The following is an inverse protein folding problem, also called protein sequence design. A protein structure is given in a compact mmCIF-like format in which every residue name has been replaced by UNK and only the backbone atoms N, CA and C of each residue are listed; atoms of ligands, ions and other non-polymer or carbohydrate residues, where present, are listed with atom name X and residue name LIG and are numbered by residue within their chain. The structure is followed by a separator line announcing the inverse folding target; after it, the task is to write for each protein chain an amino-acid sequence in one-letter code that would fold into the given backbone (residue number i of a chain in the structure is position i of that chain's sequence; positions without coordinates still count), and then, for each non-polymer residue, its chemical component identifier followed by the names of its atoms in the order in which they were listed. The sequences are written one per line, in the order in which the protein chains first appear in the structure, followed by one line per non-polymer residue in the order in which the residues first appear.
data_IF_875347039832
#
_entry.id   IF_875347039832
#
_cell.length_a   1.000
_cell.length_b   1.000
_cell.length_c   1.000
_cell.angle_alpha   90.00
_cell.angle_beta   90.00
_cell.angle_gamma   90.00
#
_symmetry.space_group_name_H-M   'P 1'
#
loop_
_entity.id
_entity.type
_entity.pdbx_description
1 polymer ?
2 non-polymer ?
3 water ?
#
# COMPACT_ATOMS: atom_id res chain seq x y z
N UNK A 1 17.40 17.71 17.93
CA UNK A 1 18.56 17.07 18.55
C UNK A 1 18.22 15.66 19.04
N UNK A 2 16.93 15.38 19.22
CA UNK A 2 16.48 14.06 19.63
C UNK A 2 17.10 13.01 18.71
N UNK A 3 17.63 11.94 19.31
CA UNK A 3 18.39 10.94 18.59
C UNK A 3 17.86 9.55 18.86
N UNK A 4 18.31 8.60 18.02
CA UNK A 4 18.01 7.18 18.17
C UNK A 4 19.25 6.39 17.77
N UNK A 5 19.63 5.42 18.61
CA UNK A 5 20.68 4.48 18.24
C UNK A 5 20.03 3.13 18.00
N UNK A 6 20.54 2.40 17.00
CA UNK A 6 19.99 1.11 16.63
C UNK A 6 21.16 0.17 16.38
N UNK A 7 21.20 -0.95 17.10
CA UNK A 7 22.45 -1.69 17.21
C UNK A 7 23.50 -0.70 17.71
N UNK A 8 24.55 -0.47 16.92
CA UNK A 8 25.52 0.54 17.28
C UNK A 8 25.67 1.67 16.29
N UNK A 9 24.54 2.21 15.79
CA UNK A 9 24.54 3.38 14.93
C UNK A 9 23.62 4.45 15.49
N UNK A 10 24.06 5.70 15.41
CA UNK A 10 23.29 6.84 15.88
C UNK A 10 22.62 7.48 14.67
N UNK A 11 21.39 7.93 14.87
CA UNK A 11 20.58 8.54 13.83
C UNK A 11 19.91 9.78 14.41
N UNK A 12 19.82 10.82 13.59
CA UNK A 12 19.24 12.09 14.02
C UNK A 12 17.82 12.20 13.48
N UNK A 13 16.89 12.63 14.33
CA UNK A 13 15.49 12.74 13.93
C UNK A 13 15.28 14.09 13.25
N UNK A 14 15.06 14.06 11.93
CA UNK A 14 14.63 15.26 11.22
C UNK A 14 13.20 15.64 11.57
N UNK A 15 12.31 14.66 11.52
CA UNK A 15 10.90 14.88 11.86
C UNK A 15 10.27 13.51 12.06
N UNK A 16 9.01 13.55 12.48
CA UNK A 16 8.18 12.37 12.60
C UNK A 16 7.26 12.33 11.40
N UNK A 17 7.34 11.25 10.62
CA UNK A 17 6.45 11.09 9.48
C UNK A 17 5.06 10.72 9.93
N UNK A 18 4.94 9.72 10.80
CA UNK A 18 3.62 9.21 11.09
C UNK A 18 3.58 8.40 12.36
N UNK A 19 2.38 7.94 12.67
CA UNK A 19 2.14 7.28 13.93
C UNK A 19 0.86 6.47 13.78
N UNK A 20 0.69 5.53 14.69
CA UNK A 20 -0.41 4.59 14.62
C UNK A 20 -0.77 4.15 16.01
N UNK A 21 -0.90 2.85 16.22
CA UNK A 21 -1.30 2.38 17.53
C UNK A 21 -0.26 2.77 18.54
N UNK A 22 0.72 1.89 18.72
CA UNK A 22 1.84 2.15 19.59
C UNK A 22 3.12 2.42 18.81
N UNK A 23 2.99 2.83 17.55
CA UNK A 23 4.09 2.92 16.61
C UNK A 23 4.31 4.36 16.16
N UNK A 24 5.57 4.69 15.92
CA UNK A 24 5.97 5.94 15.30
C UNK A 24 6.96 5.65 14.17
N UNK A 25 6.92 6.47 13.13
CA UNK A 25 7.92 6.43 12.08
C UNK A 25 8.59 7.79 11.98
N UNK A 26 9.92 7.77 11.88
CA UNK A 26 10.71 8.98 11.82
C UNK A 26 11.53 9.02 10.54
N UNK A 27 11.70 10.23 10.01
CA UNK A 27 12.72 10.50 9.02
C UNK A 27 13.98 10.91 9.75
N UNK A 28 15.10 10.27 9.42
CA UNK A 28 16.34 10.44 10.17
C UNK A 28 17.52 10.48 9.22
N UNK A 29 18.65 10.95 9.74
CA UNK A 29 19.93 10.91 9.05
C UNK A 29 20.87 10.01 9.84
N UNK A 30 21.63 9.18 9.13
CA UNK A 30 22.66 8.40 9.81
C UNK A 30 23.86 9.30 10.11
N UNK A 31 24.99 8.70 10.45
CA UNK A 31 26.17 9.51 10.78
C UNK A 31 26.71 10.21 9.55
N UNK A 32 26.80 9.50 8.43
CA UNK A 32 27.28 10.10 7.18
C UNK A 32 26.20 10.89 6.45
N UNK A 33 25.15 11.33 7.16
CA UNK A 33 24.20 12.32 6.65
C UNK A 33 23.35 11.79 5.50
N UNK A 34 23.17 10.48 5.44
CA UNK A 34 22.23 9.85 4.52
C UNK A 34 20.87 9.69 5.19
N UNK A 35 19.85 9.58 4.38
CA UNK A 35 18.48 9.65 4.86
C UNK A 35 17.89 8.24 4.98
N UNK A 36 17.14 8.00 6.06
CA UNK A 36 16.53 6.71 6.36
C UNK A 36 15.17 6.97 7.00
N UNK A 37 14.34 5.94 7.08
CA UNK A 37 13.20 5.98 7.98
C UNK A 37 13.42 4.97 9.11
N UNK A 38 13.02 5.33 10.32
CA UNK A 38 13.04 4.41 11.44
C UNK A 38 11.63 4.30 12.00
N UNK A 39 11.11 3.07 12.09
CA UNK A 39 9.86 2.77 12.77
C UNK A 39 10.14 2.34 14.21
N UNK A 40 9.42 2.95 15.15
CA UNK A 40 9.55 2.64 16.56
C UNK A 40 8.24 2.04 17.03
N UNK A 41 8.32 0.94 17.76
CA UNK A 41 7.17 0.31 18.40
C UNK A 41 7.44 0.19 19.89
N UNK A 42 6.53 0.71 20.70
CA UNK A 42 6.61 0.57 22.16
C UNK A 42 5.88 -0.71 22.52
N UNK A 43 6.63 -1.72 22.94
CA UNK A 43 6.01 -3.00 23.28
C UNK A 43 5.58 -3.09 24.74
N UNK A 44 5.92 -2.10 25.56
CA UNK A 44 5.64 -2.13 26.98
C UNK A 44 4.28 -2.76 27.28
N UNK A 45 3.22 -2.19 26.71
CA UNK A 45 1.93 -2.85 26.74
C UNK A 45 1.57 -3.28 25.33
N UNK A 46 1.26 -4.56 25.20
CA UNK A 46 1.01 -5.16 23.90
C UNK A 46 0.57 -6.60 24.09
N UNK A 47 -0.62 -6.90 23.58
CA UNK A 47 -1.15 -8.25 23.57
C UNK A 47 -0.12 -9.24 22.99
N UNK A 48 -0.35 -10.53 23.23
CA UNK A 48 0.44 -11.55 22.53
C UNK A 48 0.08 -11.64 21.04
N UNK A 49 -1.07 -11.08 20.63
CA UNK A 49 -1.44 -11.05 19.22
C UNK A 49 -0.56 -10.05 18.46
N UNK A 50 -0.58 -8.77 18.88
CA UNK A 50 0.19 -7.73 18.16
C UNK A 50 1.69 -7.99 18.24
N UNK A 51 2.19 -8.49 19.37
CA UNK A 51 3.57 -8.95 19.37
C UNK A 51 3.81 -9.83 18.14
N UNK A 52 2.97 -10.84 17.97
CA UNK A 52 3.18 -11.77 16.87
C UNK A 52 2.99 -11.09 15.52
N UNK A 53 2.05 -10.16 15.40
CA UNK A 53 1.90 -9.42 14.16
C UNK A 53 3.17 -8.62 13.83
N UNK A 54 3.76 -7.96 14.83
CA UNK A 54 4.98 -7.19 14.60
C UNK A 54 6.15 -8.09 14.24
N UNK A 55 6.27 -9.24 14.93
CA UNK A 55 7.26 -10.26 14.56
C UNK A 55 7.02 -10.80 13.16
N UNK A 56 5.75 -10.96 12.78
CA UNK A 56 5.45 -11.52 11.47
C UNK A 56 5.81 -10.55 10.35
N UNK A 57 5.57 -9.25 10.55
CA UNK A 57 5.97 -8.26 9.54
C UNK A 57 7.48 -8.24 9.34
N UNK A 58 8.25 -8.29 10.44
CA UNK A 58 9.71 -8.20 10.31
C UNK A 58 10.24 -9.39 9.52
N UNK A 59 9.73 -10.58 9.81
CA UNK A 59 10.24 -11.78 9.14
C UNK A 59 9.89 -11.75 7.65
N UNK A 60 8.63 -11.45 7.32
CA UNK A 60 8.26 -11.32 5.92
C UNK A 60 9.04 -10.19 5.23
N UNK A 61 9.19 -9.05 5.90
CA UNK A 61 9.98 -7.97 5.29
C UNK A 61 11.38 -8.45 4.95
N UNK A 62 12.02 -9.17 5.87
CA UNK A 62 13.35 -9.72 5.64
C UNK A 62 13.31 -10.78 4.54
N UNK A 63 12.28 -11.62 4.55
CA UNK A 63 12.20 -12.67 3.54
C UNK A 63 11.95 -12.09 2.14
N UNK A 64 11.06 -11.09 2.03
CA UNK A 64 10.53 -10.66 0.74
C UNK A 64 11.43 -9.68 0.01
N UNK A 65 12.28 -8.93 0.70
CA UNK A 65 13.08 -7.95 -0.03
C UNK A 65 14.15 -8.63 -0.87
N UNK A 66 14.47 -9.87 -0.57
CA UNK A 66 15.40 -10.59 -1.43
C UNK A 66 14.82 -10.78 -2.83
N UNK A 67 13.49 -10.83 -2.96
CA UNK A 67 12.85 -11.25 -4.20
C UNK A 67 12.28 -10.09 -5.02
N UNK A 68 12.38 -8.86 -4.54
CA UNK A 68 11.91 -7.73 -5.32
C UNK A 68 12.39 -6.44 -4.65
N UNK A 69 12.71 -5.45 -5.48
CA UNK A 69 13.08 -4.13 -5.00
C UNK A 69 11.91 -3.14 -5.07
N UNK A 70 10.69 -3.63 -5.26
CA UNK A 70 9.46 -2.86 -5.12
C UNK A 70 8.84 -3.05 -3.74
N UNK A 71 9.57 -3.69 -2.83
CA UNK A 71 9.24 -3.76 -1.42
C UNK A 71 10.23 -2.86 -0.71
N UNK A 72 9.74 -1.98 0.18
CA UNK A 72 10.63 -1.12 0.95
C UNK A 72 11.60 -1.99 1.74
N UNK A 73 12.90 -1.62 1.71
CA UNK A 73 13.94 -2.40 2.37
C UNK A 73 13.99 -2.17 3.87
N UNK A 74 14.22 -3.25 4.60
CA UNK A 74 14.57 -3.24 6.01
C UNK A 74 16.07 -3.45 6.08
N UNK A 75 16.80 -2.45 6.56
CA UNK A 75 18.24 -2.54 6.59
C UNK A 75 18.73 -3.21 7.87
N UNK A 76 18.32 -2.66 9.00
CA UNK A 76 18.64 -3.16 10.32
C UNK A 76 17.38 -3.08 11.15
N UNK A 77 17.38 -3.81 12.24
CA UNK A 77 16.34 -3.65 13.23
C UNK A 77 16.89 -4.15 14.55
N UNK A 78 16.18 -3.78 15.60
CA UNK A 78 16.50 -4.11 16.97
C UNK A 78 15.17 -4.46 17.62
N UNK A 79 15.09 -5.62 18.27
CA UNK A 79 13.84 -5.96 18.93
C UNK A 79 14.15 -6.52 20.31
N UNK A 80 13.56 -5.91 21.33
CA UNK A 80 13.67 -6.40 22.69
C UNK A 80 12.26 -6.65 23.16
N UNK A 81 12.16 -7.03 24.43
CA UNK A 81 10.85 -7.16 25.08
C UNK A 81 10.17 -5.81 25.26
N UNK A 82 10.91 -4.70 25.20
CA UNK A 82 10.28 -3.39 25.39
C UNK A 82 10.00 -2.66 24.07
N UNK A 83 10.91 -2.70 23.11
CA UNK A 83 10.74 -1.88 21.91
C UNK A 83 11.15 -2.64 20.65
N UNK A 84 10.71 -2.09 19.52
CA UNK A 84 11.25 -2.42 18.21
C UNK A 84 11.76 -1.13 17.57
N UNK A 85 12.94 -1.20 16.97
CA UNK A 85 13.41 -0.19 16.03
C UNK A 85 13.66 -0.86 14.70
N UNK A 86 13.17 -0.25 13.62
CA UNK A 86 13.35 -0.75 12.27
C UNK A 86 13.95 0.35 11.39
N UNK A 87 15.16 0.13 10.89
CA UNK A 87 15.80 1.08 9.97
C UNK A 87 15.42 0.65 8.56
N UNK A 88 14.77 1.55 7.82
CA UNK A 88 14.21 1.23 6.51
C UNK A 88 14.49 2.35 5.52
N UNK A 89 14.45 1.94 4.26
CA UNK A 89 14.34 2.86 3.15
C UNK A 89 13.28 3.90 3.42
N UNK A 90 13.62 5.13 3.11
CA UNK A 90 12.74 6.22 3.41
C UNK A 90 12.11 6.66 2.09
N UNK A 91 10.79 6.68 2.02
CA UNK A 91 10.12 7.21 0.85
C UNK A 91 10.21 8.73 0.77
N UNK A 92 10.00 9.28 -0.44
CA UNK A 92 9.76 10.73 -0.57
C UNK A 92 8.42 11.11 0.06
N UNK A 93 7.40 10.27 -0.13
CA UNK A 93 6.04 10.58 0.28
C UNK A 93 5.21 9.35 -0.03
N UNK A 94 4.05 9.21 0.60
CA UNK A 94 3.20 8.10 0.24
C UNK A 94 2.31 8.49 -0.93
N UNK A 95 1.86 7.47 -1.66
CA UNK A 95 1.08 7.72 -2.87
C UNK A 95 -0.27 8.38 -2.56
N UNK A 96 -0.86 8.11 -1.40
CA UNK A 96 -2.11 8.80 -1.06
C UNK A 96 -1.90 10.29 -0.85
N UNK A 97 -0.87 10.67 -0.07
CA UNK A 97 -0.60 12.09 0.11
C UNK A 97 -0.33 12.75 -1.24
N UNK A 98 0.36 12.05 -2.11
CA UNK A 98 0.79 12.65 -3.36
C UNK A 98 -0.39 12.80 -4.32
N UNK A 99 -1.28 11.80 -4.36
CA UNK A 99 -2.43 11.85 -5.24
C UNK A 99 -3.34 13.03 -4.89
N UNK A 100 -3.38 13.42 -3.63
CA UNK A 100 -4.21 14.53 -3.21
C UNK A 100 -3.61 15.90 -3.57
N UNK A 101 -2.54 15.93 -4.35
CA UNK A 101 -2.01 17.15 -4.93
C UNK A 101 -2.29 17.26 -6.43
N UNK A 102 -3.24 16.46 -6.94
CA UNK A 102 -3.60 16.51 -8.36
C UNK A 102 -2.38 16.55 -9.29
N UNK A 105 -1.19 13.31 -13.64
CA UNK A 105 -0.19 12.25 -13.80
C UNK A 105 0.13 12.04 -15.27
N UNK A 106 1.41 12.03 -15.60
CA UNK A 106 1.83 11.71 -16.95
C UNK A 106 1.43 10.28 -17.29
N UNK A 107 0.77 10.03 -18.42
CA UNK A 107 0.38 8.66 -18.76
C UNK A 107 1.50 7.65 -18.56
N UNK A 108 2.73 8.04 -18.83
CA UNK A 108 3.84 7.09 -18.76
C UNK A 108 4.24 6.83 -17.32
N UNK A 109 4.20 7.86 -16.47
CA UNK A 109 4.43 7.63 -15.05
C UNK A 109 3.34 6.74 -14.47
N UNK A 110 2.12 6.87 -14.97
CA UNK A 110 1.01 6.07 -14.45
C UNK A 110 1.18 4.59 -14.78
N UNK A 111 1.56 4.26 -16.01
CA UNK A 111 1.70 2.84 -16.28
C UNK A 111 3.01 2.29 -15.72
N UNK A 112 4.02 3.13 -15.54
CA UNK A 112 5.20 2.68 -14.80
C UNK A 112 4.86 2.41 -13.32
N UNK A 113 4.08 3.28 -12.69
CA UNK A 113 3.69 3.04 -11.30
C UNK A 113 2.91 1.73 -11.20
N UNK A 114 1.96 1.53 -12.12
CA UNK A 114 1.15 0.32 -12.15
C UNK A 114 2.01 -0.94 -12.21
N UNK A 115 2.95 -1.00 -13.15
CA UNK A 115 3.91 -2.10 -13.17
C UNK A 115 4.53 -2.30 -11.80
N UNK A 116 4.98 -1.21 -11.17
CA UNK A 116 5.58 -1.28 -9.84
C UNK A 116 4.66 -1.99 -8.84
N UNK A 117 3.39 -1.57 -8.77
CA UNK A 117 2.46 -2.16 -7.81
C UNK A 117 2.20 -3.64 -8.09
N UNK A 118 2.05 -4.01 -9.37
CA UNK A 118 1.82 -5.42 -9.71
C UNK A 118 3.00 -6.27 -9.29
N UNK A 119 4.21 -5.82 -9.62
CA UNK A 119 5.39 -6.53 -9.21
C UNK A 119 5.41 -6.74 -7.69
N UNK A 120 5.06 -5.72 -6.90
CA UNK A 120 5.17 -5.85 -5.44
C UNK A 120 4.11 -6.80 -4.91
N UNK A 121 2.88 -6.59 -5.33
CA UNK A 121 1.78 -7.45 -4.90
C UNK A 121 1.94 -8.87 -5.41
N UNK A 122 2.46 -9.03 -6.64
CA UNK A 122 2.70 -10.37 -7.16
C UNK A 122 3.67 -11.14 -6.26
N UNK A 123 4.76 -10.49 -5.83
CA UNK A 123 5.73 -11.23 -5.04
C UNK A 123 5.21 -11.53 -3.63
N UNK A 124 4.39 -10.67 -3.03
CA UNK A 124 3.85 -11.09 -1.74
C UNK A 124 2.86 -12.23 -1.94
N UNK A 125 2.15 -12.25 -3.08
CA UNK A 125 1.26 -13.39 -3.36
C UNK A 125 2.03 -14.68 -3.49
N UNK A 126 3.21 -14.64 -4.12
CA UNK A 126 3.98 -15.86 -4.30
C UNK A 126 4.45 -16.43 -2.96
N UNK A 127 4.51 -15.63 -1.91
CA UNK A 127 4.89 -16.09 -0.58
C UNK A 127 3.69 -16.23 0.35
N UNK A 128 2.50 -16.37 -0.20
CA UNK A 128 1.36 -16.75 0.60
C UNK A 128 0.59 -15.65 1.28
N UNK A 129 0.89 -14.38 1.02
CA UNK A 129 0.15 -13.28 1.61
C UNK A 129 -0.89 -12.76 0.61
N UNK A 130 -2.11 -12.59 1.09
CA UNK A 130 -3.10 -11.69 0.51
C UNK A 130 -3.17 -10.49 1.45
N UNK A 131 -2.95 -9.29 0.91
CA UNK A 131 -2.94 -8.09 1.74
C UNK A 131 -4.33 -7.82 2.31
N UNK A 132 -5.34 -7.69 1.43
CA UNK A 132 -6.74 -7.54 1.80
C UNK A 132 -7.19 -6.07 1.94
N UNK A 133 -6.32 -5.19 2.44
CA UNK A 133 -6.71 -3.80 2.60
C UNK A 133 -5.76 -2.88 1.84
N UNK A 134 -5.50 -3.20 0.58
CA UNK A 134 -4.56 -2.39 -0.20
C UNK A 134 -5.19 -1.04 -0.49
N UNK A 135 -4.38 0.00 -0.43
CA UNK A 135 -4.82 1.34 -0.77
C UNK A 135 -3.58 2.19 -1.04
N UNK A 136 -3.77 3.40 -1.57
CA UNK A 136 -2.62 4.26 -1.89
C UNK A 136 -1.59 4.45 -0.78
N UNK A 137 -2.05 4.58 0.46
CA UNK A 137 -1.13 4.74 1.59
C UNK A 137 -0.12 3.60 1.70
N UNK A 138 -0.43 2.42 1.16
CA UNK A 138 0.51 1.31 1.25
C UNK A 138 1.71 1.44 0.31
N UNK A 139 1.73 2.43 -0.58
CA UNK A 139 2.81 2.57 -1.55
C UNK A 139 3.57 3.87 -1.32
N UNK A 140 4.89 3.81 -1.39
CA UNK A 140 5.77 4.95 -1.20
C UNK A 140 6.44 5.29 -2.52
N UNK A 141 6.57 6.59 -2.81
CA UNK A 141 7.31 7.05 -3.98
C UNK A 141 8.77 7.19 -3.58
N UNK A 142 9.65 6.43 -4.24
CA UNK A 142 11.07 6.57 -4.00
C UNK A 142 11.80 6.14 -5.25
N UNK A 143 12.87 6.85 -5.59
CA UNK A 143 13.65 6.52 -6.79
C UNK A 143 12.82 6.60 -8.06
N UNK A 144 11.77 7.43 -8.05
CA UNK A 144 10.85 7.42 -9.17
C UNK A 144 10.04 6.14 -9.33
N UNK A 145 9.96 5.30 -8.29
CA UNK A 145 9.16 4.08 -8.30
C UNK A 145 8.15 4.10 -7.17
N UNK A 146 7.18 3.19 -7.24
CA UNK A 146 6.29 2.88 -6.13
C UNK A 146 6.82 1.65 -5.43
N UNK A 147 6.88 1.67 -4.08
CA UNK A 147 7.29 0.51 -3.30
C UNK A 147 6.27 0.23 -2.20
N UNK A 148 5.96 -1.05 -1.99
CA UNK A 148 4.99 -1.45 -0.99
C UNK A 148 5.58 -1.40 0.43
N UNK A 149 4.83 -0.82 1.37
CA UNK A 149 5.30 -0.71 2.75
C UNK A 149 4.56 -1.65 3.71
N UNK A 150 3.31 -2.02 3.45
CA UNK A 150 2.61 -2.89 4.41
C UNK A 150 2.30 -4.27 3.82
N UNK A 151 1.87 -5.16 4.70
CA UNK A 151 1.31 -6.44 4.28
C UNK A 151 -0.09 -6.65 4.82
N UNK A 152 -0.72 -5.58 5.33
CA UNK A 152 -2.02 -5.65 5.96
C UNK A 152 -1.89 -6.24 7.35
N UNK A 153 -0.75 -6.90 7.60
CA UNK A 153 -0.56 -7.68 8.81
C UNK A 153 -0.53 -6.77 10.03
N UNK A 154 0.35 -5.76 10.02
CA UNK A 154 0.61 -5.00 11.22
C UNK A 154 -0.35 -3.80 11.31
N UNK A 155 -0.02 -2.81 12.15
CA UNK A 155 -0.92 -1.72 12.47
C UNK A 155 -0.79 -0.62 11.42
N UNK A 156 -1.90 -0.25 10.80
CA UNK A 156 -1.89 0.78 9.76
C UNK A 156 -1.67 2.15 10.40
N UNK A 157 -0.56 2.81 10.08
CA UNK A 157 -0.28 4.13 10.63
C UNK A 157 -0.92 5.21 9.78
N UNK A 158 -0.82 6.45 10.23
CA UNK A 158 -1.38 7.58 9.50
C UNK A 158 -0.40 8.74 9.53
N UNK A 159 -0.43 9.58 8.49
CA UNK A 159 0.55 10.67 8.42
C UNK A 159 0.31 11.67 9.54
N UNK A 160 1.40 12.17 10.12
CA UNK A 160 1.29 13.29 11.04
C UNK A 160 1.31 14.60 10.28
N UNK A 161 0.42 15.51 10.66
CA UNK A 161 0.54 16.89 10.21
C UNK A 161 1.16 17.70 11.36
N UNK A 162 1.41 18.97 11.11
CA UNK A 162 1.95 19.84 12.15
C UNK A 162 0.83 20.71 12.74
N UNK A 163 -0.35 20.67 12.11
CA UNK A 163 -1.58 21.18 12.70
C UNK A 163 -2.57 20.02 12.95
N UNK A 164 -2.60 19.51 14.19
CA UNK A 164 -3.22 18.20 14.49
C UNK A 164 -4.70 18.08 14.10
N UNK A 165 -5.08 16.87 13.66
CA UNK A 165 -6.42 16.58 13.16
C UNK A 165 -6.95 15.33 13.86
N UNK A 170 -8.44 8.98 9.70
CA UNK A 170 -9.67 8.22 9.64
C UNK A 170 -9.79 7.38 8.36
N UNK A 171 -9.61 6.06 8.51
CA UNK A 171 -9.56 5.12 7.40
C UNK A 171 -10.50 5.32 6.21
N UNK A 172 -10.07 4.85 5.06
CA UNK A 172 -10.89 4.94 3.84
C UNK A 172 -11.58 3.62 3.55
N UNK A 173 -12.49 3.63 2.60
CA UNK A 173 -13.30 2.44 2.34
C UNK A 173 -13.57 2.31 0.86
N UNK A 174 -13.10 3.29 0.10
CA UNK A 174 -13.31 3.29 -1.34
C UNK A 174 -12.62 2.12 -2.06
N UNK A 175 -11.70 1.41 -1.40
CA UNK A 175 -10.92 0.36 -2.04
C UNK A 175 -11.34 -1.04 -1.63
N UNK A 176 -12.38 -1.16 -0.85
CA UNK A 176 -12.75 -2.46 -0.31
C UNK A 176 -13.48 -3.29 -1.37
N UNK A 177 -13.06 -4.54 -1.58
CA UNK A 177 -13.65 -5.36 -2.66
C UNK A 177 -15.00 -5.91 -2.27
N UNK A 178 -15.84 -6.25 -3.25
CA UNK A 178 -17.17 -6.80 -2.93
C UNK A 178 -17.14 -8.05 -2.06
N UNK A 179 -16.20 -8.97 -2.30
CA UNK A 179 -16.17 -10.19 -1.50
C UNK A 179 -16.00 -9.88 -0.02
N UNK A 180 -15.19 -8.87 0.32
CA UNK A 180 -14.98 -8.55 1.72
C UNK A 180 -16.29 -8.14 2.38
N UNK A 181 -17.11 -7.34 1.70
CA UNK A 181 -18.37 -6.88 2.27
C UNK A 181 -19.33 -8.05 2.46
N UNK A 182 -19.56 -8.84 1.41
CA UNK A 182 -20.50 -9.96 1.46
C UNK A 182 -20.05 -11.08 2.39
N UNK A 183 -18.84 -11.01 2.95
CA UNK A 183 -18.31 -12.03 3.83
C UNK A 183 -18.28 -11.60 5.29
N UNK A 184 -19.21 -10.73 5.69
CA UNK A 184 -19.41 -10.45 7.11
C UNK A 184 -20.24 -11.52 7.79
N UNK A 185 -21.08 -12.24 7.05
CA UNK A 185 -21.88 -13.34 7.59
C UNK A 185 -21.02 -14.39 8.29
N UNK A 196 -7.57 -17.24 3.58
CA UNK A 196 -8.96 -17.58 3.31
C UNK A 196 -9.49 -16.85 2.07
N UNK A 197 -9.30 -15.52 2.03
CA UNK A 197 -9.81 -14.71 0.92
C UNK A 197 -8.83 -14.77 -0.25
N UNK A 198 -9.32 -14.42 -1.43
CA UNK A 198 -8.59 -14.68 -2.65
C UNK A 198 -7.46 -13.66 -2.90
N UNK A 199 -6.40 -14.08 -3.58
CA UNK A 199 -5.52 -13.12 -4.27
C UNK A 199 -6.30 -12.13 -5.13
N UNK A 200 -7.50 -12.50 -5.58
CA UNK A 200 -8.29 -11.65 -6.47
C UNK A 200 -8.80 -10.39 -5.78
N UNK A 201 -8.90 -10.36 -4.44
CA UNK A 201 -9.38 -9.13 -3.81
C UNK A 201 -8.31 -8.03 -3.79
N UNK A 202 -7.03 -8.39 -3.82
CA UNK A 202 -6.02 -7.36 -4.05
C UNK A 202 -6.11 -6.78 -5.46
N UNK A 203 -6.60 -7.55 -6.44
CA UNK A 203 -6.76 -7.03 -7.79
C UNK A 203 -7.81 -5.92 -7.80
N UNK A 204 -8.92 -6.15 -7.09
CA UNK A 204 -9.95 -5.13 -6.96
C UNK A 204 -9.35 -3.82 -6.44
N UNK A 205 -8.62 -3.89 -5.32
CA UNK A 205 -8.08 -2.70 -4.69
C UNK A 205 -7.07 -1.97 -5.55
N UNK A 206 -6.26 -2.73 -6.30
CA UNK A 206 -5.32 -2.13 -7.23
C UNK A 206 -6.05 -1.44 -8.36
N UNK A 207 -7.12 -2.07 -8.89
CA UNK A 207 -7.95 -1.42 -9.89
C UNK A 207 -8.49 -0.07 -9.43
N UNK A 208 -9.07 -0.01 -8.22
CA UNK A 208 -9.46 1.28 -7.63
C UNK A 208 -8.35 2.30 -7.61
N UNK A 209 -7.15 1.88 -7.23
CA UNK A 209 -6.03 2.82 -7.27
C UNK A 209 -5.74 3.27 -8.69
N UNK A 210 -5.66 2.32 -9.63
CA UNK A 210 -5.40 2.70 -11.02
C UNK A 210 -6.53 3.56 -11.56
N UNK A 211 -7.78 3.19 -11.26
CA UNK A 211 -8.93 4.01 -11.62
C UNK A 211 -8.77 5.43 -11.10
N UNK A 212 -8.47 5.56 -9.81
CA UNK A 212 -8.16 6.86 -9.23
C UNK A 212 -7.06 7.54 -10.02
N UNK A 213 -6.01 6.80 -10.38
CA UNK A 213 -4.88 7.39 -11.07
C UNK A 213 -5.21 7.82 -12.48
N UNK A 214 -6.33 7.37 -13.03
CA UNK A 214 -6.70 7.70 -14.40
C UNK A 214 -7.92 8.59 -14.49
N UNK A 215 -8.96 8.35 -13.69
CA UNK A 215 -10.18 9.16 -13.73
C UNK A 215 -10.28 10.13 -12.55
N UNK A 216 -9.18 10.44 -11.89
CA UNK A 216 -9.20 11.41 -10.82
C UNK A 216 -10.06 11.11 -9.60
N UNK A 217 -10.58 9.89 -9.48
CA UNK A 217 -11.47 9.56 -8.36
C UNK A 217 -11.63 8.04 -8.27
N UNK A 218 -11.95 7.56 -7.05
CA UNK A 218 -12.26 6.14 -6.91
C UNK A 218 -13.68 5.86 -7.40
N UNK A 219 -13.98 4.60 -7.75
CA UNK A 219 -15.23 4.30 -8.46
C UNK A 219 -16.50 4.65 -7.70
N UNK A 220 -16.41 5.02 -6.42
CA UNK A 220 -17.59 5.37 -5.65
C UNK A 220 -17.30 6.54 -4.71
N UNK A 221 -16.31 7.37 -5.08
CA UNK A 221 -16.00 8.59 -4.32
C UNK A 221 -17.15 9.59 -4.30
N UNK A 222 -18.16 9.41 -5.15
CA UNK A 222 -19.30 10.30 -5.16
C UNK A 222 -20.30 9.95 -4.06
N UNK A 223 -20.64 8.66 -3.93
CA UNK A 223 -21.58 8.20 -2.90
C UNK A 223 -21.05 8.51 -1.52
N UNK A 224 -21.12 9.78 -1.11
CA UNK A 224 -20.47 10.21 0.12
C UNK A 224 -21.07 9.55 1.36
N UNK A 225 -22.31 9.07 1.29
CA UNK A 225 -22.84 8.28 2.39
C UNK A 225 -22.26 6.89 2.35
N UNK A 226 -21.85 6.38 3.52
CA UNK A 226 -21.00 5.21 3.58
C UNK A 226 -21.75 3.89 3.47
N UNK A 227 -22.98 3.80 3.97
CA UNK A 227 -23.70 2.54 3.79
C UNK A 227 -24.29 2.43 2.38
N UNK A 228 -24.73 3.54 1.79
CA UNK A 228 -25.11 3.50 0.37
C UNK A 228 -23.89 3.28 -0.51
N UNK A 229 -22.71 3.73 -0.07
CA UNK A 229 -21.48 3.35 -0.76
C UNK A 229 -21.25 1.85 -0.69
N UNK A 230 -21.31 1.30 0.52
CA UNK A 230 -21.11 -0.14 0.67
C UNK A 230 -22.03 -0.92 -0.26
N UNK A 231 -23.25 -0.43 -0.47
CA UNK A 231 -24.20 -1.18 -1.28
C UNK A 231 -23.84 -1.11 -2.75
N UNK A 232 -23.42 0.06 -3.22
CA UNK A 232 -22.96 0.19 -4.60
C UNK A 232 -21.90 -0.87 -4.90
N UNK A 233 -20.84 -0.94 -4.07
CA UNK A 233 -19.76 -1.88 -4.30
C UNK A 233 -20.30 -3.28 -4.58
N UNK A 234 -21.34 -3.70 -3.84
CA UNK A 234 -21.83 -5.07 -3.93
C UNK A 234 -22.91 -5.25 -5.00
N UNK A 235 -23.35 -4.18 -5.65
CA UNK A 235 -24.61 -4.20 -6.40
C UNK A 235 -24.39 -4.62 -7.84
N UNK A 236 -24.87 -5.80 -8.27
CA UNK A 236 -24.66 -6.18 -9.68
C UNK A 236 -25.20 -5.19 -10.66
N UNK A 237 -26.35 -4.56 -10.37
CA UNK A 237 -27.00 -3.64 -11.29
C UNK A 237 -26.62 -2.20 -11.02
N UNK A 238 -25.40 -1.95 -10.57
CA UNK A 238 -24.86 -0.60 -10.41
C UNK A 238 -23.58 -0.53 -11.23
N UNK A 239 -23.69 0.07 -12.41
CA UNK A 239 -22.59 0.14 -13.36
C UNK A 239 -21.47 1.05 -12.86
N UNK A 240 -20.22 0.67 -13.14
CA UNK A 240 -19.09 1.57 -12.96
C UNK A 240 -18.82 2.30 -14.26
N UNK A 241 -18.56 3.59 -14.18
CA UNK A 241 -18.36 4.42 -15.34
C UNK A 241 -16.91 4.36 -15.80
N UNK A 242 -16.71 4.10 -17.10
CA UNK A 242 -15.38 3.97 -17.69
C UNK A 242 -15.30 4.92 -18.89
N UNK A 243 -15.34 6.23 -18.63
CA UNK A 243 -15.24 7.20 -19.73
C UNK A 243 -14.20 6.80 -20.77
N UNK A 244 -14.56 6.91 -22.05
CA UNK A 244 -13.59 6.63 -23.10
C UNK A 244 -12.33 7.45 -22.89
N UNK A 245 -11.19 6.86 -23.25
CA UNK A 245 -9.92 7.53 -23.08
C UNK A 245 -9.02 7.14 -24.24
N UNK A 246 -7.95 7.88 -24.49
CA UNK A 246 -7.02 7.48 -25.56
C UNK A 246 -6.46 6.08 -25.35
N UNK A 247 -5.95 5.76 -24.16
CA UNK A 247 -5.37 4.45 -23.89
C UNK A 247 -6.48 3.46 -23.62
N UNK A 248 -6.81 2.66 -24.64
CA UNK A 248 -7.91 1.72 -24.54
C UNK A 248 -7.53 0.47 -23.77
N UNK A 249 -6.25 0.08 -23.82
CA UNK A 249 -5.79 -1.01 -22.97
C UNK A 249 -5.85 -0.62 -21.48
N UNK A 250 -5.69 0.67 -21.16
CA UNK A 250 -5.92 1.08 -19.78
C UNK A 250 -7.39 0.95 -19.41
N UNK A 251 -8.29 1.28 -20.33
CA UNK A 251 -9.71 1.04 -20.11
C UNK A 251 -9.99 -0.43 -19.88
N UNK A 252 -9.41 -1.31 -20.71
CA UNK A 252 -9.62 -2.75 -20.53
C UNK A 252 -9.14 -3.21 -19.14
N UNK A 253 -7.92 -2.79 -18.74
CA UNK A 253 -7.39 -3.17 -17.43
C UNK A 253 -8.38 -2.82 -16.33
N UNK A 254 -8.83 -1.57 -16.31
CA UNK A 254 -9.77 -1.15 -15.28
C UNK A 254 -11.03 -1.99 -15.31
N UNK A 255 -11.52 -2.30 -16.52
CA UNK A 255 -12.76 -3.07 -16.63
C UNK A 255 -12.61 -4.46 -16.03
N UNK A 256 -11.46 -5.11 -16.25
CA UNK A 256 -11.28 -6.47 -15.77
C UNK A 256 -10.95 -6.52 -14.28
N UNK A 257 -10.20 -5.53 -13.76
CA UNK A 257 -9.94 -5.48 -12.33
C UNK A 257 -11.19 -5.30 -11.50
N UNK A 258 -12.16 -4.55 -12.03
CA UNK A 258 -13.30 -4.13 -11.26
C UNK A 258 -14.55 -4.93 -11.62
N UNK A 259 -14.37 -6.19 -12.01
CA UNK A 259 -15.48 -7.14 -12.07
C UNK A 259 -15.83 -7.60 -10.67
N UNK A 260 -17.13 -7.61 -10.36
CA UNK A 260 -17.55 -7.91 -8.99
C UNK A 260 -17.35 -9.38 -8.65
N UNK A 261 -17.55 -10.27 -9.60
CA UNK A 261 -17.34 -11.68 -9.31
C UNK A 261 -15.85 -11.96 -9.28
N UNK A 262 -15.28 -12.31 -8.11
CA UNK A 262 -13.84 -12.63 -8.06
C UNK A 262 -13.43 -13.71 -9.05
N UNK A 263 -14.31 -14.68 -9.31
CA UNK A 263 -13.96 -15.75 -10.24
C UNK A 263 -13.77 -15.24 -11.65
N UNK A 264 -14.50 -14.20 -12.04
CA UNK A 264 -14.40 -13.60 -13.36
C UNK A 264 -13.41 -12.44 -13.43
N UNK A 265 -12.94 -11.95 -12.29
CA UNK A 265 -11.97 -10.85 -12.25
C UNK A 265 -10.61 -11.32 -12.77
N UNK A 266 -9.84 -10.40 -13.35
CA UNK A 266 -8.55 -10.78 -13.90
C UNK A 266 -7.59 -11.04 -12.75
N UNK A 267 -6.63 -11.96 -12.98
CA UNK A 267 -5.65 -12.33 -11.99
C UNK A 267 -4.36 -11.54 -12.20
N UNK A 268 -3.51 -11.50 -11.16
CA UNK A 268 -2.21 -10.83 -11.29
C UNK A 268 -1.38 -11.46 -12.41
N UNK A 269 -1.18 -12.78 -12.45
CA UNK A 269 -0.43 -13.36 -13.57
C UNK A 269 -0.98 -12.95 -14.93
N UNK A 270 -2.31 -12.86 -15.10
CA UNK A 270 -2.87 -12.37 -16.36
C UNK A 270 -2.54 -10.89 -16.56
N UNK A 271 -2.67 -10.07 -15.50
CA UNK A 271 -2.40 -8.65 -15.65
C UNK A 271 -0.98 -8.41 -16.13
N UNK A 272 -0.04 -9.30 -15.78
CA UNK A 272 1.36 -9.12 -16.16
C UNK A 272 1.60 -9.40 -17.63
N UNK A 273 0.67 -10.10 -18.30
CA UNK A 273 0.75 -10.36 -19.73
C UNK A 273 -0.21 -9.47 -20.49
N UNK A 274 -0.76 -8.45 -19.86
CA UNK A 274 -1.72 -7.59 -20.51
C UNK A 274 -1.01 -6.50 -21.33
N UNK A 275 -1.61 -6.08 -22.45
CA UNK A 275 -0.89 -5.13 -23.34
C UNK A 275 -0.54 -3.81 -22.67
N UNK A 276 -1.44 -3.29 -21.83
CA UNK A 276 -1.12 -2.09 -21.05
C UNK A 276 0.24 -2.20 -20.37
N UNK A 277 0.58 -3.40 -19.87
CA UNK A 277 1.88 -3.62 -19.24
C UNK A 277 2.97 -3.95 -20.26
N UNK A 278 2.66 -4.71 -21.32
CA UNK A 278 3.68 -5.32 -22.18
C UNK A 278 4.05 -4.49 -23.41
N UNK A 279 3.07 -3.90 -24.10
CA UNK A 279 3.36 -2.96 -25.19
C UNK A 279 3.66 -1.59 -24.60
N UNK A 280 4.83 -1.04 -24.94
CA UNK A 280 5.41 -0.02 -24.09
C UNK A 280 4.94 1.42 -24.37
N UNK A 281 4.18 1.66 -25.43
CA UNK A 281 3.65 2.99 -25.69
C UNK A 281 2.12 2.98 -25.63
N UNK A 282 1.56 4.09 -25.17
CA UNK A 282 0.12 4.33 -25.06
C UNK A 282 -0.77 3.46 -25.95
X LIG B 1 2.89 12.41 4.16
X LIG B 1 4.94 10.18 3.93
X LIG B 1 7.21 9.42 3.85
X LIG B 1 8.15 7.12 4.46
X LIG B 1 7.96 4.76 5.78
X LIG B 1 8.15 3.48 6.31
X LIG B 1 5.73 5.62 6.69
X LIG B 1 4.56 6.44 6.45
X LIG B 1 2.35 7.15 7.66
X LIG B 1 3.77 6.59 7.78
X LIG B 1 9.04 5.01 4.98
X LIG B 1 9.37 2.99 5.80
X LIG B 1 6.93 5.77 5.86
X LIG B 1 3.73 5.84 5.32
X LIG B 1 9.64 12.12 4.31
X LIG B 1 7.69 10.73 4.03
X LIG B 1 6.79 11.79 4.16
X LIG B 1 5.42 11.51 4.12
X LIG B 1 4.69 13.94 4.31
X LIG B 1 3.27 14.70 4.36
X LIG B 1 2.31 13.84 3.98
X LIG B 1 5.85 9.15 3.79
X LIG B 1 7.24 2.78 7.24
X LIG B 1 2.38 6.56 5.15
X LIG B 1 1.57 6.60 6.46
X LIG B 1 4.44 12.59 4.21
X LIG B 1 8.26 8.38 3.73
X LIG B 1 9.10 6.22 4.32
X LIG B 1 6.55 2.25 7.94
X LIG B 1 9.89 3.92 5.01
X LIG B 1 7.09 6.91 5.19
X LIG B 1 9.07 10.86 4.06
X LIG B 1 5.75 14.46 4.37
X LIG B 1 2.63 11.79 3.33
X LIG B 1 2.54 11.98 5.07
X LIG B 1 3.87 9.99 3.90
X LIG B 1 5.72 4.95 7.42
X LIG B 1 4.87 7.43 6.13
X LIG B 1 1.80 6.91 8.57
X LIG B 1 2.41 8.24 7.55
X LIG B 1 4.33 7.25 8.42
X LIG B 1 3.70 5.61 8.22
X LIG B 1 9.81 2.01 6.03
X LIG B 1 3.56 4.79 5.55
X LIG B 1 4.30 5.91 4.39
X LIG B 1 9.48 12.39 5.35
X LIG B 1 10.71 12.08 4.11
X LIG B 1 9.18 12.86 3.66
X LIG B 1 7.15 12.81 4.29
X LIG B 1 3.07 15.02 5.38
X LIG B 1 3.29 15.56 3.69
X LIG B 1 1.42 13.96 4.60
X LIG B 1 2.06 14.01 2.93
X LIG B 1 5.50 8.13 3.64
X LIG B 1 2.56 7.58 4.83
X LIG B 1 1.80 6.04 4.39
X LIG B 1 1.25 5.58 6.70
X LIG B 1 0.69 7.22 6.30
X LIG B 1 9.06 8.55 3.13
X LIG B 1 10.76 3.84 4.52
#
# INVERSE_FOLDING_TARGET
NECISVKGRIYSILKQIGSGGSSKVFQVLNEKKQIYAIKYVNLEEADNQTLDSYRNEIAYLNKLQQHSDKIIRLYDYEITDQYIYMVMECGNIDLNSWLKKKKSIDPWERKSYWKNMLEAVHTIHQHGIVHSDLKPANFLIVDGMLKLIDFGIANQMQPDTTSVVKDSQVGTVNYMPPEAIKDMSSSRENGKSKSKISPKSDVWSLGCILYYMTYGKTPFQQIINQISKLHAIIDPNHEIEFPDIPEKDLQDVLKCCLKRDPKQRISIPELLAHPYVQIQTL
FZL C10 C12 C14 C16 C19 C20 N26 C27 C31 C32 C18 C23 C25 C28 C01 C03 C04 C05 C07 C08 C09 C13 C21 C29 C30 N06 N15 N17 N22 N24 N33 O02 O11 H1 H2 H3 H4 H5 H6 H7 H8 H9 H10 H11 H12 H13 H14 H15 H16 H17 H18 H19 H20 H21 H22 H23 H24 H25 H26 H27
#
